data_IF_002880325686
#
_entry.id   IF_002880325686
#
_cell.length_a   1.000
_cell.length_b   1.000
_cell.length_c   1.000
_cell.angle_alpha   90.00
_cell.angle_beta   90.00
_cell.angle_gamma   90.00
#
_symmetry.space_group_name_H-M   'P 1'
#
loop_
_entity.id
_entity.type
_entity.pdbx_description
1 polymer ?
#
# COMPACT_ATOMS: atom_id res chain seq x y z
N UNK A 1 15.24 23.16 1.22
CA UNK A 1 14.27 22.50 1.97
C UNK A 1 13.90 20.90 1.75
N UNK A 2 14.19 19.81 1.40
CA UNK A 2 13.99 18.34 0.85
C UNK A 2 14.53 17.35 1.92
N UNK A 3 13.77 17.45 2.64
CA UNK A 3 13.32 16.22 3.27
C UNK A 3 12.69 15.54 4.29
N UNK A 4 11.21 16.14 4.74
CA UNK A 4 10.05 15.82 4.80
C UNK A 4 8.63 14.94 4.27
N UNK A 5 8.55 15.60 3.29
CA UNK A 5 7.53 15.28 2.01
C UNK A 5 8.14 14.12 0.94
N UNK A 6 9.53 14.11 0.72
CA UNK A 6 10.22 12.68 0.08
C UNK A 6 9.98 11.58 0.38
N UNK A 7 10.79 12.26 2.15
CA UNK A 7 11.40 10.64 3.00
C UNK A 7 9.85 10.39 3.40
N UNK A 8 8.60 10.85 3.30
CA UNK A 8 6.74 10.14 3.96
C UNK A 8 6.56 9.32 2.23
N UNK A 9 6.88 10.16 1.16
CA UNK A 9 6.74 9.34 -0.29
C UNK A 9 7.15 8.14 -0.28
N UNK A 10 8.68 7.49 0.57
CA UNK A 10 9.61 6.89 0.50
C UNK A 10 8.70 5.54 1.52
N UNK A 11 8.53 6.29 2.43
CA UNK A 11 7.34 5.01 3.59
C UNK A 11 6.31 4.92 2.64
N UNK A 12 5.89 5.47 2.05
CA UNK A 12 4.06 5.35 1.55
C UNK A 12 4.66 3.96 0.45
N UNK A 13 5.74 4.33 -0.04
CA UNK A 13 6.03 3.00 -1.33
C UNK A 13 6.31 1.77 -0.24
N UNK A 14 6.83 1.74 0.38
CA UNK A 14 7.50 0.21 1.23
C UNK A 14 6.28 0.23 1.89
N UNK A 15 5.60 1.12 2.65
CA UNK A 15 4.40 0.45 3.22
C UNK A 15 2.99 0.03 2.23
N UNK A 16 2.85 0.22 0.55
CA UNK A 16 2.50 -0.44 -0.15
C UNK A 16 3.32 -1.30 -0.60
N UNK A 17 4.83 -1.83 -1.23
CA UNK A 17 5.25 -2.97 -0.98
C UNK A 17 5.20 -4.08 0.00
N UNK A 18 4.71 -3.81 1.35
CA UNK A 18 4.43 -4.68 2.27
C UNK A 18 3.59 -4.55 2.20
N UNK A 19 2.33 -4.03 2.25
CA UNK A 19 0.75 -4.65 2.19
C UNK A 19 0.17 -5.51 1.19
N UNK A 20 0.62 -5.23 -0.07
CA UNK A 20 0.65 -6.30 -1.52
C UNK A 20 1.41 -7.40 -1.33
N UNK A 21 3.15 -7.48 -1.07
CA UNK A 21 3.46 -8.80 -0.82
C UNK A 21 2.56 -9.55 0.87
N UNK A 22 2.44 -8.93 1.65
CA UNK A 22 1.61 -9.54 2.93
C UNK A 22 0.26 -9.93 2.58
N UNK A 23 -0.30 -9.32 1.81
CA UNK A 23 -1.68 -10.05 0.58
C UNK A 23 -1.08 -11.32 0.37
N UNK A 24 -0.52 -10.97 -0.64
CA UNK A 24 -0.24 -12.18 -1.52
C UNK A 24 0.25 -13.53 -0.41
N UNK A 25 1.14 -13.10 -0.01
CA UNK A 25 1.91 -13.86 0.85
C UNK A 25 0.58 -15.11 1.93
N UNK A 26 -0.59 -13.96 2.47
CA UNK A 26 -1.47 -14.93 3.47
C UNK A 26 -2.36 -15.36 2.37
N UNK A 27 -3.22 -14.83 1.29
CA UNK A 27 -3.92 -16.00 0.04
C UNK A 27 -2.93 -16.58 -0.38
N UNK A 28 -2.13 -16.96 -0.40
CA UNK A 28 -0.57 -18.13 -0.46
C UNK A 28 -0.76 -19.41 0.76
N UNK A 29 -1.14 -18.69 1.68
CA UNK A 29 -1.52 -19.62 3.00
C UNK A 29 -3.25 -19.95 2.95
N UNK A 30 -3.63 -19.17 2.78
CA UNK A 30 -5.08 -19.48 2.16
C UNK A 30 -4.89 -20.76 1.54
N UNK A 31 -4.38 -20.60 0.45
CA UNK A 31 -4.72 -21.90 -0.84
C UNK A 31 -4.19 -22.90 -0.04
N UNK A 32 -3.28 -23.04 0.71
CA UNK A 32 -2.29 -24.21 1.38
C UNK A 32 -2.97 -24.45 3.25
N UNK A 33 -3.01 -24.00 3.07
CA UNK A 33 -3.90 -24.23 5.24
C UNK A 33 -5.44 -24.12 4.96
N UNK A 34 -6.35 -23.23 3.93
CA UNK A 34 -7.68 -23.71 3.89
C UNK A 34 -8.34 -22.29 5.38
N UNK A 35 -7.04 -21.47 5.72
CA UNK A 35 -7.50 -20.63 7.43
C UNK A 35 -8.23 -19.38 6.76
N UNK A 36 -9.68 -19.37 7.10
CA UNK A 36 -10.20 -18.27 6.73
C UNK A 36 -9.57 -17.01 7.25
N UNK A 37 -8.93 -17.01 8.07
CA UNK A 37 -8.47 -15.43 8.84
C UNK A 37 -7.59 -15.20 7.81
N UNK A 38 -6.59 -16.05 7.34
CA UNK A 38 -5.88 -15.89 6.71
C UNK A 38 -6.34 -15.02 5.12
N UNK A 39 -7.53 -15.25 4.75
CA UNK A 39 -8.22 -14.90 3.62
C UNK A 39 -8.55 -13.15 3.99
N UNK A 40 -9.28 -12.91 5.14
CA UNK A 40 -9.64 -11.59 5.81
C UNK A 40 -8.34 -10.71 5.64
N UNK A 41 -7.17 -11.35 6.33
CA UNK A 41 -5.95 -10.66 6.53
C UNK A 41 -5.59 -9.88 5.35
N UNK A 42 -5.18 -10.79 4.21
CA UNK A 42 -5.17 -10.12 2.87
C UNK A 42 -5.76 -9.58 2.49
N UNK A 43 -7.35 -9.58 2.31
CA UNK A 43 -8.26 -8.70 1.51
C UNK A 43 -7.87 -7.19 1.96
N UNK A 44 -7.75 -7.31 3.78
CA UNK A 44 -8.10 -6.28 4.23
C UNK A 44 -6.43 -5.42 3.95
N UNK A 45 -5.21 -6.24 4.37
CA UNK A 45 -4.17 -5.37 3.79
C UNK A 45 -3.93 -5.02 1.63
N UNK A 46 -4.50 -5.67 1.81
CA UNK A 46 -5.04 -5.47 -0.20
C UNK A 46 -5.62 -4.56 -0.37
N UNK A 47 -6.49 -3.91 0.27
CA UNK A 47 -7.51 -2.51 0.32
C UNK A 47 -6.90 -1.66 0.63
N UNK A 48 -6.36 -1.84 2.17
CA UNK A 48 -5.33 -0.64 2.70
C UNK A 48 -3.98 -0.04 1.46
N UNK A 49 -3.52 -1.22 0.97
CA UNK A 49 -2.36 -1.23 0.22
C UNK A 49 -2.52 -0.11 -1.45
N UNK A 50 -3.94 -0.70 -1.83
CA UNK A 50 -4.88 0.06 -2.91
C UNK A 50 -5.27 1.46 -2.65
N UNK A 51 -5.69 1.62 -1.31
CA UNK A 51 -5.96 2.88 -1.14
C UNK A 51 -4.62 4.12 -1.07
N UNK A 52 -3.56 3.39 -0.50
CA UNK A 52 -2.19 4.50 -0.30
C UNK A 52 -1.82 4.28 -1.83
N UNK A 53 -1.90 3.44 -2.54
CA UNK A 53 -1.41 3.42 -3.96
C UNK A 53 -2.00 4.15 -5.02
N UNK A 54 -3.50 4.73 -4.33
CA UNK A 54 -4.24 5.54 -5.00
C UNK A 54 -4.40 6.87 -4.42
N UNK A 55 -3.67 7.10 -3.05
CA UNK A 55 -3.47 8.74 -2.48
C UNK A 55 -1.78 9.20 -3.25
N UNK A 56 -1.01 7.77 -3.19
CA UNK A 56 -0.10 8.55 -3.76
C UNK A 56 0.04 8.57 -5.26
N UNK A 57 -0.26 8.47 -6.06
CA UNK A 57 -0.70 8.58 -7.64
C UNK A 57 -1.82 9.75 -7.60
N UNK A 58 -2.67 10.09 -6.09
CA UNK A 58 -3.22 11.21 -6.54
C UNK A 58 -2.58 12.44 -5.72
N UNK A 59 -1.52 12.06 -5.44
CA UNK A 59 -1.02 13.29 -4.53
C UNK A 59 0.03 14.20 -5.43
N UNK A 60 0.43 13.27 -6.70
CA UNK A 60 1.01 13.95 -7.49
C UNK A 60 -0.12 14.82 -8.47
N UNK A 61 -0.87 15.03 -8.60
CA UNK A 61 -1.90 15.67 -8.79
C UNK A 61 -2.21 17.38 -8.10
N UNK A 62 -1.85 16.79 -6.31
CA UNK A 62 -1.94 17.77 -5.64
C UNK A 62 -0.75 18.39 -5.38
N UNK A 63 0.41 17.82 -5.48
CA UNK A 63 1.70 18.92 -6.01
C UNK A 63 2.22 19.23 -7.23
N UNK A 64 1.58 18.83 -8.37
CA UNK A 64 1.27 19.16 -9.55
C UNK A 64 0.55 20.52 -9.92
N UNK A 65 -0.27 20.59 -8.77
CA UNK A 65 -1.04 21.60 -9.17
C UNK A 65 -0.75 22.92 -8.49
N UNK A 66 0.55 22.85 -7.87
CA UNK A 66 1.15 23.93 -7.20
C UNK A 66 2.36 24.54 -7.90
N UNK A 67 2.54 23.76 -9.21
CA UNK A 67 2.81 24.50 -10.09
C UNK A 67 2.10 25.52 -10.65
N UNK A 68 1.73 26.14 -11.27
CA UNK A 68 1.28 27.37 -11.56
C UNK A 68 0.81 28.87 -10.39
#
# INVERSE_FOLDING_TARGET
MLSLMNFHKVLIVFAILFCLGFGIYEISIFVNSGRNISLILGITFAILGSGMLYYLVHLDRFLGAKKK
#
